data_IF_037884461838
#
_entry.id   IF_037884461838
#
_cell.length_a   1.000
_cell.length_b   1.000
_cell.length_c   1.000
_cell.angle_alpha   90.00
_cell.angle_beta   90.00
_cell.angle_gamma   90.00
#
_symmetry.space_group_name_H-M   'P 1'
#
loop_
_entity.id
_entity.type
_entity.pdbx_description
1 polymer ?
#
# COMPACT_ATOMS: atom_id res chain seq x y z
N UNK A 1 1.43 -12.84 -15.51
CA UNK A 1 0.47 -12.40 -14.04
C UNK A 1 0.55 -11.43 -14.79
N UNK A 2 -0.66 -11.04 -15.29
CA UNK A 2 -1.16 -9.53 -16.00
C UNK A 2 -2.01 -8.53 -14.77
N UNK A 3 -1.09 -7.89 -14.52
CA UNK A 3 -1.46 -6.64 -14.27
C UNK A 3 -1.75 -5.57 -15.42
N UNK A 4 -3.09 -5.08 -15.62
CA UNK A 4 -3.71 -3.89 -16.44
C UNK A 4 -2.75 -2.97 -16.69
N UNK A 5 -1.96 -2.61 -17.72
CA UNK A 5 -0.97 -2.65 -18.93
C UNK A 5 -1.47 -1.12 -18.35
N UNK A 6 -0.27 0.12 -17.46
CA UNK A 6 -0.76 1.33 -17.11
C UNK A 6 -1.68 1.17 -16.15
N UNK A 7 -0.77 1.25 -14.70
CA UNK A 7 -0.70 1.48 -13.42
C UNK A 7 0.54 2.07 -12.99
N UNK A 8 0.87 3.25 -13.05
CA UNK A 8 2.41 4.11 -12.79
C UNK A 8 2.60 3.85 -11.21
N UNK A 9 1.47 4.01 -10.09
CA UNK A 9 1.81 4.34 -8.98
C UNK A 9 0.89 2.76 -8.35
N UNK A 10 1.42 2.14 -7.34
CA UNK A 10 0.29 1.01 -6.58
C UNK A 10 -0.57 1.75 -5.69
N UNK A 11 -0.48 3.21 -4.98
CA UNK A 11 -1.66 4.17 -4.48
C UNK A 11 -3.16 3.99 -5.25
N UNK A 12 -2.67 4.12 -6.97
CA UNK A 12 -3.85 4.31 -7.79
C UNK A 12 -4.48 3.04 -7.73
N UNK A 13 -4.45 1.83 -7.16
CA UNK A 13 -5.13 0.54 -6.66
C UNK A 13 -6.05 0.85 -5.55
N UNK A 14 -7.16 0.68 -5.94
CA UNK A 14 -8.14 0.62 -4.90
C UNK A 14 -7.93 -0.22 -4.03
N UNK A 15 -7.75 -0.29 -2.81
CA UNK A 15 -8.03 -0.73 -1.39
C UNK A 15 -8.58 -2.25 -2.02
N UNK A 16 -9.84 -2.26 -2.04
CA UNK A 16 -10.99 -3.24 -2.64
C UNK A 16 -10.44 -3.76 -3.54
N UNK A 17 -10.15 -3.36 -4.63
CA UNK A 17 -9.55 -4.75 -6.23
C UNK A 17 -8.24 -4.80 -5.44
N UNK A 18 -7.58 -4.10 -5.12
CA UNK A 18 -5.81 -5.01 -3.98
C UNK A 18 -6.16 -6.34 -3.32
N UNK A 19 -7.73 -6.61 -2.29
CA UNK A 19 -8.05 -7.18 -1.68
C UNK A 19 -8.57 -8.36 -2.75
N UNK A 20 -8.98 -7.93 -3.12
CA UNK A 20 -9.98 -9.19 -4.21
C UNK A 20 -9.59 -9.44 -5.11
N UNK A 21 -8.34 -8.76 -6.00
CA UNK A 21 -7.75 -9.11 -7.31
C UNK A 21 -6.34 -9.77 -7.11
N UNK A 22 -5.58 -9.11 -6.02
CA UNK A 22 -4.06 -8.91 -6.53
C UNK A 22 -3.59 -9.36 -5.00
N UNK A 23 -4.06 -9.23 -3.68
CA UNK A 23 -3.41 -9.67 -2.52
C UNK A 23 -3.01 -10.97 -2.48
N UNK A 24 -3.81 -11.66 -3.14
CA UNK A 24 -3.29 -13.50 -2.75
C UNK A 24 -2.56 -14.32 -3.52
N UNK A 25 -2.35 -13.00 -5.01
CA UNK A 25 -1.29 -14.00 -5.96
C UNK A 25 -0.13 -13.26 -5.81
N UNK A 26 -0.01 -12.36 -4.91
CA UNK A 26 1.35 -11.73 -4.53
C UNK A 26 1.81 -13.06 -3.28
N UNK A 27 3.42 -13.36 -3.75
CA UNK A 27 3.93 -14.11 -2.61
C UNK A 27 4.41 -13.11 -1.05
N UNK A 28 3.98 -13.47 0.37
CA UNK A 28 4.16 -12.79 0.93
C UNK A 28 5.69 -12.32 0.86
N UNK A 29 6.81 -13.02 0.83
CA UNK A 29 8.26 -13.23 0.68
C UNK A 29 8.80 -13.78 -0.63
N UNK A 30 9.98 -13.02 -0.66
CA UNK A 30 10.68 -13.35 -2.03
C UNK A 30 12.31 -12.89 -1.74
N UNK A 31 12.76 -13.76 -2.19
CA UNK A 31 14.70 -13.79 -2.53
C UNK A 31 14.94 -12.26 -3.60
N UNK A 32 15.89 -11.66 -3.62
CA UNK A 32 16.33 -10.66 -3.93
C UNK A 32 16.60 -11.23 -5.40
N UNK A 33 17.22 -12.59 -5.32
CA UNK A 33 17.39 -13.82 -6.33
C UNK A 33 16.47 -13.53 -7.49
N UNK A 34 15.43 -13.97 -6.83
CA UNK A 34 14.05 -14.65 -7.39
C UNK A 34 13.49 -13.40 -8.04
N UNK A 35 13.54 -11.95 -7.70
CA UNK A 35 12.74 -11.09 -7.72
C UNK A 35 13.81 -10.38 -8.63
N UNK A 36 14.78 -10.44 -9.02
CA UNK A 36 15.78 -9.52 -10.21
C UNK A 36 15.31 -10.85 -11.56
N UNK A 37 15.62 -12.19 -11.55
CA UNK A 37 15.37 -12.74 -12.11
C UNK A 37 13.62 -12.54 -13.13
N UNK A 38 12.99 -11.84 -12.19
CA UNK A 38 11.14 -11.89 -12.89
C UNK A 38 10.91 -10.66 -13.51
N UNK A 39 11.74 -9.43 -13.35
CA UNK A 39 11.14 -8.06 -13.36
C UNK A 39 12.73 -7.33 -14.04
N UNK A 40 12.37 -6.42 -14.86
CA UNK A 40 13.20 -5.57 -15.60
C UNK A 40 13.29 -4.43 -14.31
N UNK A 41 14.05 -4.03 -13.21
CA UNK A 41 14.61 -3.27 -12.96
C UNK A 41 14.66 -1.74 -13.39
N UNK A 42 14.17 -0.54 -12.55
CA UNK A 42 14.71 0.91 -12.95
C UNK A 42 16.74 0.81 -12.15
N UNK A 43 17.03 1.34 -13.54
CA UNK A 43 18.52 1.45 -12.56
C UNK A 43 18.97 2.00 -11.47
N UNK A 44 17.92 3.26 -11.41
CA UNK A 44 17.95 3.93 -10.02
C UNK A 44 18.13 2.83 -8.68
N UNK A 45 17.22 1.89 -8.78
CA UNK A 45 16.67 0.61 -7.67
C UNK A 45 17.68 -1.10 -7.48
N UNK A 46 18.83 -0.85 -6.49
CA UNK A 46 19.44 -1.68 -5.97
C UNK A 46 18.48 -2.52 -5.60
N UNK A 47 18.99 -3.71 -5.71
CA UNK A 47 18.00 -5.23 -5.22
C UNK A 47 19.39 -5.85 -4.48
N UNK A 48 19.86 -6.37 -3.60
CA UNK A 48 20.41 -7.48 -2.91
C UNK A 48 19.79 -8.89 -3.17
N UNK A 49 20.69 -9.56 -3.79
CA UNK A 49 19.98 -10.74 -4.11
C UNK A 49 20.18 -11.56 -3.06
N UNK A 50 21.02 -11.36 -1.82
CA UNK A 50 20.63 -12.25 -0.43
C UNK A 50 19.73 -11.97 0.47
N UNK A 51 18.90 -10.62 0.20
CA UNK A 51 17.88 -10.58 0.99
C UNK A 51 16.70 -11.16 0.70
N UNK A 52 15.60 -11.22 1.78
CA UNK A 52 14.16 -11.85 1.56
C UNK A 52 13.59 -10.38 1.54
N UNK A 53 12.59 -10.05 0.25
CA UNK A 53 11.70 -8.68 0.88
C UNK A 53 10.83 -9.66 1.00
N UNK A 54 9.83 -8.53 1.66
CA UNK A 54 8.42 -8.70 2.11
C UNK A 54 7.61 -8.02 0.92
N UNK A 55 7.06 -8.91 -0.36
CA UNK A 55 6.89 -8.49 -1.20
C UNK A 55 5.30 -8.20 -1.21
N UNK A 56 4.39 -8.97 -0.62
CA UNK A 56 3.40 -8.98 -0.57
C UNK A 56 2.88 -7.28 0.58
N UNK A 57 3.34 -7.23 1.71
CA UNK A 57 3.40 -6.36 2.89
C UNK A 57 3.86 -5.06 2.03
N UNK A 58 5.14 -4.97 1.52
CA UNK A 58 5.49 -3.94 0.83
C UNK A 58 4.14 -3.07 -0.42
N UNK A 59 4.30 -4.37 -1.00
CA UNK A 59 2.68 -3.51 -1.52
C UNK A 59 1.29 -3.44 -1.57
N UNK A 60 0.96 -3.86 -0.26
CA UNK A 60 0.23 -3.73 0.17
C UNK A 60 0.43 -2.12 1.20
N UNK A 61 1.18 -2.06 1.80
CA UNK A 61 1.32 -1.04 2.54
C UNK A 61 1.56 0.74 1.96
N UNK A 62 1.47 1.03 0.79
CA UNK A 62 0.95 2.19 -0.06
C UNK A 62 -0.17 2.27 -0.43
N UNK A 63 -0.33 0.94 -0.96
CA UNK A 63 -2.33 1.12 -1.14
C UNK A 63 -3.03 1.31 -0.11
N UNK A 64 -2.99 0.97 1.33
CA UNK A 64 -3.54 0.77 2.55
C UNK A 64 -3.61 2.23 3.43
N UNK A 65 -2.31 2.53 2.63
CA UNK A 65 -1.67 4.10 3.50
C UNK A 65 -3.15 5.26 2.44
N UNK A 66 -2.40 4.71 1.29
CA UNK A 66 -3.38 5.65 0.66
C UNK A 66 -4.75 5.97 0.83
N UNK A 67 -5.82 4.63 0.63
CA UNK A 67 -6.51 4.75 1.46
C UNK A 67 -6.88 5.36 2.35
N UNK A 68 -6.27 5.27 3.76
CA UNK A 68 -6.50 6.39 4.88
C UNK A 68 -6.24 7.59 4.52
N UNK A 69 -5.30 7.71 3.71
CA UNK A 69 -5.75 9.28 3.20
C UNK A 69 -6.81 10.13 2.72
N UNK A 70 -6.49 9.02 1.86
CA UNK A 70 -8.31 9.50 1.28
C UNK A 70 -8.99 9.80 2.13
N UNK A 71 -9.59 8.64 2.93
CA UNK A 71 -10.79 8.66 4.08
C UNK A 71 -10.35 9.75 5.33
N UNK A 72 -9.40 9.63 5.21
CA UNK A 72 -8.88 11.05 6.02
C UNK A 72 -9.42 12.88 6.14
N UNK A 73 -8.80 12.89 4.90
CA UNK A 73 -9.21 14.23 3.74
C UNK A 73 -10.90 13.98 3.96
N UNK A 74 -11.24 13.24 3.47
CA UNK A 74 -12.88 13.05 3.25
C UNK A 74 -13.84 13.61 4.31
N UNK A 75 -13.07 13.02 5.71
CA UNK A 75 -14.00 12.99 6.97
C UNK A 75 -13.67 14.66 7.63
N UNK A 76 -12.39 14.97 7.35
CA UNK A 76 -12.50 16.45 7.49
C UNK A 76 -13.16 17.99 6.87
N UNK A 77 -13.38 16.72 5.37
CA UNK A 77 -14.13 17.39 4.99
C UNK A 77 -15.67 17.60 4.69
N UNK A 78 -16.16 16.76 5.61
CA UNK A 78 -17.49 15.92 6.11
C UNK A 78 -18.32 17.74 6.73
N UNK A 79 -18.12 18.33 7.41
CA UNK A 79 -18.70 19.42 8.31
C UNK A 79 -17.95 20.67 8.40
N UNK A 80 -18.62 21.66 8.73
CA UNK A 80 -17.93 23.20 8.91
C UNK A 80 -17.73 22.52 10.81
N UNK A 81 -18.21 21.91 11.26
CA UNK A 81 -17.95 21.79 13.09
C UNK A 81 -18.05 20.08 12.83
N UNK A 82 -16.90 19.40 13.30
CA UNK A 82 -16.26 18.17 13.07
C UNK A 82 -16.94 17.60 14.80
N UNK A 83 -17.88 16.94 14.79
CA UNK A 83 -18.29 16.24 15.85
C UNK A 83 -17.07 15.03 16.74
N UNK A 84 -17.32 15.03 17.85
CA UNK A 84 -16.56 14.18 18.71
C UNK A 84 -15.87 12.31 17.90
N UNK A 85 -16.76 12.03 17.16
CA UNK A 85 -16.73 11.06 16.72
C UNK A 85 -15.81 10.46 15.62
N UNK A 86 -16.31 12.09 14.41
CA UNK A 86 -15.64 12.12 13.67
C UNK A 86 -13.88 12.25 14.21
N UNK A 87 -13.98 13.57 14.95
CA UNK A 87 -12.33 13.56 16.08
C UNK A 87 -11.31 12.09 15.95
N UNK A 88 -12.62 11.44 16.84
CA UNK A 88 -11.71 9.74 17.01
C UNK A 88 -11.44 9.14 16.04
N UNK A 89 -12.38 9.23 14.96
CA UNK A 89 -12.15 8.07 13.49
C UNK A 89 -10.64 8.44 12.89
N UNK A 90 -10.57 10.18 12.70
CA UNK A 90 -9.43 10.58 12.53
C UNK A 90 -8.07 9.96 13.23
N UNK A 91 -8.24 10.33 14.22
CA UNK A 91 -7.37 10.14 15.35
C UNK A 91 -7.09 8.58 15.03
N UNK A 92 -8.04 7.29 15.01
CA UNK A 92 -7.93 6.36 14.68
C UNK A 92 -6.95 5.98 13.33
N UNK A 93 -7.02 6.61 12.32
CA UNK A 93 -6.63 6.51 10.97
C UNK A 93 -5.16 7.07 11.43
N UNK A 94 -4.41 8.17 11.97
CA UNK A 94 -2.95 8.13 12.43
C UNK A 94 -2.80 6.99 13.40
N UNK A 95 -3.03 6.47 14.16
CA UNK A 95 -2.39 5.64 14.62
C UNK A 95 -2.26 3.71 13.86
N UNK A 96 -3.55 4.04 13.17
CA UNK A 96 -3.25 3.16 11.94
C UNK A 96 -2.07 3.26 10.88
N UNK A 97 -1.74 3.96 10.42
CA UNK A 97 -0.15 5.02 9.91
C UNK A 97 1.03 4.69 10.50
N UNK A 98 0.81 4.71 12.05
CA UNK A 98 1.67 4.62 12.73
C UNK A 98 1.99 3.13 12.87
N UNK A 99 1.18 2.08 13.24
CA UNK A 99 1.46 0.97 12.77
C UNK A 99 1.86 0.59 11.75
N UNK A 100 1.53 0.96 10.40
CA UNK A 100 2.06 0.57 9.34
C UNK A 100 3.64 0.61 9.13
N UNK A 101 4.35 1.45 10.07
CA UNK A 101 5.61 1.56 9.82
C UNK A 101 6.59 0.69 10.95
N UNK A 102 5.93 0.13 11.77
CA UNK A 102 6.18 -0.71 12.88
C UNK A 102 6.71 -2.45 12.94
#
# INVERSE_FOLDING_TARGET
MNLPNNIPHLCQISLSKFNNQYRMLLPEKMSGSNFIASLHLDPLTQIDPNEIYPVRAATSHPIEENFRVQLFEQLLNTDQHLSIDHLSSLGELMFQSDAGYT
#
